data_IF_469819097524
#
_entry.id   IF_469819097524
#
_cell.length_a   1.000
_cell.length_b   1.000
_cell.length_c   1.000
_cell.angle_alpha   90.00
_cell.angle_beta   90.00
_cell.angle_gamma   90.00
#
_symmetry.space_group_name_H-M   'P 1'
#
loop_
_entity.id
_entity.type
_entity.pdbx_description
1 polymer ?
#
# COMPACT_ATOMS: atom_id res chain seq x y z
N UNK A 1 22.40 13.07 7.05
CA UNK A 1 21.74 13.99 6.28
C UNK A 1 22.58 15.45 5.89
N UNK A 2 22.01 16.17 5.20
CA UNK A 2 22.85 17.40 4.88
C UNK A 2 22.26 18.61 5.53
N UNK A 3 21.08 19.22 5.52
CA UNK A 3 20.36 20.11 6.54
C UNK A 3 18.78 20.13 6.56
N UNK A 4 18.30 20.72 7.74
CA UNK A 4 16.58 20.97 7.76
C UNK A 4 16.62 22.79 7.44
N UNK A 5 15.49 22.91 6.40
CA UNK A 5 14.63 24.02 6.82
C UNK A 5 13.28 23.97 6.78
N UNK A 6 13.39 25.28 8.08
CA UNK A 6 11.67 25.69 8.27
C UNK A 6 10.60 26.34 7.42
N UNK A 7 9.74 25.66 7.16
CA UNK A 7 9.20 26.74 5.81
C UNK A 7 7.71 26.92 5.98
N UNK A 8 6.56 27.46 6.01
CA UNK A 8 5.35 27.47 6.81
C UNK A 8 4.77 26.28 7.79
N UNK A 9 5.13 26.03 8.45
CA UNK A 9 5.02 25.52 9.53
C UNK A 9 5.23 23.76 9.11
N UNK A 10 6.36 23.33 7.87
CA UNK A 10 6.81 22.59 7.97
C UNK A 10 8.05 22.41 8.33
N UNK A 11 8.60 20.96 8.61
CA UNK A 11 10.28 20.72 8.70
C UNK A 11 10.41 19.71 7.30
N UNK A 12 11.78 20.48 6.75
CA UNK A 12 11.78 19.78 5.42
C UNK A 12 13.29 19.17 5.53
N UNK A 13 14.04 18.27 6.08
CA UNK A 13 15.13 17.05 6.23
C UNK A 13 15.37 17.47 4.33
N UNK A 14 16.53 17.60 4.05
CA UNK A 14 17.79 17.45 3.23
C UNK A 14 18.65 16.50 3.11
N UNK A 15 18.29 15.41 2.25
CA UNK A 15 19.47 14.13 2.78
C UNK A 15 19.82 14.05 1.56
N UNK A 16 20.93 13.82 1.85
CA UNK A 16 22.04 12.91 0.63
C UNK A 16 22.24 11.68 0.20
N UNK A 17 22.38 10.91 -0.94
CA UNK A 17 22.09 9.83 -1.20
C UNK A 17 23.51 9.57 -1.24
N UNK A 18 23.79 7.98 -0.76
CA UNK A 18 25.51 8.19 -0.61
C UNK A 18 25.68 6.90 -2.11
N UNK A 19 26.61 7.69 -2.78
CA UNK A 19 26.86 7.21 -4.11
C UNK A 19 27.80 6.14 -4.31
N UNK A 20 28.41 5.80 -3.61
CA UNK A 20 29.37 4.39 -3.21
C UNK A 20 28.29 2.84 -3.32
N UNK A 21 27.22 3.19 -2.61
CA UNK A 21 25.85 2.60 -2.05
C UNK A 21 24.79 2.54 -3.78
N UNK A 22 25.10 3.06 -4.99
CA UNK A 22 23.61 2.72 -6.13
C UNK A 22 24.25 1.39 -6.15
N UNK A 23 22.82 1.18 -6.51
CA UNK A 23 22.28 -0.36 -7.74
C UNK A 23 20.89 -0.23 -8.01
N UNK A 24 21.39 -0.96 -9.38
CA UNK A 24 20.34 -1.26 -10.13
C UNK A 24 18.84 -1.88 -9.77
N UNK A 25 18.03 -0.80 -9.25
CA UNK A 25 16.72 -1.39 -8.90
C UNK A 25 15.95 -2.35 -9.00
N UNK A 26 16.54 -3.18 -10.52
CA UNK A 26 15.50 -4.43 -11.45
C UNK A 26 16.89 -5.46 -10.89
N UNK A 27 17.77 -5.67 -10.63
CA UNK A 27 18.52 -6.72 -10.44
C UNK A 27 19.45 -6.79 -8.80
N UNK A 28 19.74 -5.38 -8.58
CA UNK A 28 20.70 -5.41 -7.25
C UNK A 28 21.80 -4.85 -7.54
N UNK A 29 22.38 -5.14 -9.13
CA UNK A 29 23.74 -4.80 -8.79
C UNK A 29 24.25 -3.83 -9.27
N UNK A 30 26.07 -3.30 -8.62
CA UNK A 30 26.32 -2.53 -8.09
C UNK A 30 27.15 -1.96 -9.59
N UNK A 31 27.32 -2.54 -10.36
CA UNK A 31 27.68 -1.74 -12.10
C UNK A 31 26.67 -0.94 -12.54
N UNK A 32 26.40 0.04 -12.35
CA UNK A 32 25.77 1.09 -12.68
C UNK A 32 26.42 2.25 -13.33
N UNK A 33 25.82 2.95 -14.34
CA UNK A 33 26.59 4.19 -15.02
C UNK A 33 25.11 4.83 -14.47
N UNK A 34 25.37 6.55 -13.75
CA UNK A 34 24.85 7.72 -13.95
C UNK A 34 24.33 8.19 -15.01
N UNK A 35 22.90 8.53 -14.91
CA UNK A 35 21.94 8.97 -16.39
C UNK A 35 21.34 10.37 -16.05
N UNK A 36 21.65 10.61 -14.71
CA UNK A 36 21.30 12.15 -14.41
C UNK A 36 20.42 11.55 -13.05
N UNK A 37 20.59 12.87 -12.31
CA UNK A 37 19.40 13.03 -10.72
C UNK A 37 18.26 13.54 -10.94
N UNK A 38 16.87 13.11 -10.18
CA UNK A 38 16.01 13.60 -9.87
C UNK A 38 15.54 14.32 -8.37
N UNK A 39 14.88 15.36 -8.10
CA UNK A 39 15.24 15.57 -6.91
C UNK A 39 13.35 15.54 -6.32
N UNK A 40 13.09 15.10 -5.08
CA UNK A 40 12.25 14.17 -5.03
C UNK A 40 12.05 14.45 -3.32
N UNK A 41 10.62 14.74 -3.17
CA UNK A 41 10.18 15.20 -1.86
C UNK A 41 8.92 13.98 -1.12
N UNK A 42 9.42 13.97 0.22
CA UNK A 42 8.72 12.51 0.98
C UNK A 42 8.21 13.40 1.93
N UNK A 43 6.47 12.90 2.05
CA UNK A 43 6.16 13.57 3.37
C UNK A 43 6.61 11.88 4.13
N UNK A 44 6.66 12.78 5.38
CA UNK A 44 7.26 11.81 6.74
C UNK A 44 6.02 11.79 7.41
N UNK A 45 6.40 11.23 8.82
CA UNK A 45 4.66 11.11 10.10
C UNK A 45 5.36 12.58 10.23
N UNK A 46 4.76 13.13 10.76
CA UNK A 46 4.37 14.98 11.66
C UNK A 46 4.77 14.44 13.03
N UNK A 47 5.52 15.88 12.97
CA UNK A 47 6.10 15.96 14.46
C UNK A 47 4.65 16.71 15.35
N UNK A 48 4.08 16.18 16.29
CA UNK A 48 2.90 17.34 16.57
C UNK A 48 1.99 17.91 15.79
N UNK A 49 2.00 19.23 15.32
CA UNK A 49 1.26 19.71 14.62
C UNK A 49 2.23 20.01 13.18
N UNK A 50 3.29 19.82 12.98
CA UNK A 50 4.17 20.13 12.14
C UNK A 50 4.09 18.54 10.81
N UNK A 51 3.86 19.26 10.02
CA UNK A 51 4.02 18.54 8.73
C UNK A 51 5.65 18.63 8.26
N UNK A 52 5.70 17.15 7.76
CA UNK A 52 7.61 16.74 8.28
C UNK A 52 7.73 16.25 6.45
N UNK A 53 8.89 16.78 5.79
CA UNK A 53 9.13 16.26 4.67
C UNK A 53 10.52 15.84 4.43
N UNK A 54 11.21 15.01 3.64
CA UNK A 54 12.26 14.61 2.87
C UNK A 54 13.12 14.72 1.87
N UNK A 55 13.45 15.64 1.48
CA UNK A 55 13.82 16.08 -0.20
C UNK A 55 15.27 15.13 -0.55
N UNK A 56 15.10 14.43 -1.33
CA UNK A 56 16.45 13.98 -1.55
C UNK A 56 16.90 13.94 -3.16
N UNK A 57 17.65 13.87 -3.74
CA UNK A 57 18.18 13.91 -4.88
C UNK A 57 18.05 12.34 -5.28
N UNK A 58 17.21 11.92 -6.06
CA UNK A 58 17.27 10.50 -6.38
C UNK A 58 18.41 10.45 -7.55
N UNK A 59 19.12 9.42 -8.01
CA UNK A 59 19.81 9.26 -9.24
C UNK A 59 18.90 7.92 -10.19
N UNK A 60 19.26 8.29 -11.37
CA UNK A 60 18.66 7.88 -12.25
C UNK A 60 20.16 7.07 -12.96
N UNK A 61 19.97 5.44 -13.04
CA UNK A 61 21.07 4.68 -13.36
C UNK A 61 20.73 3.99 -14.17
N UNK A 62 21.83 3.58 -15.23
CA UNK A 62 21.92 2.35 -16.19
C UNK A 62 22.59 1.19 -15.58
N UNK A 63 22.15 -0.01 -15.60
CA UNK A 63 22.59 -1.26 -14.91
C UNK A 63 23.73 -2.01 -16.24
N UNK A 64 24.91 -2.22 -16.18
CA UNK A 64 25.51 -3.25 -17.46
C UNK A 64 25.41 -4.42 -17.21
N UNK A 65 24.48 -4.77 -16.22
CA UNK A 65 24.52 -6.54 -16.14
C UNK A 65 23.30 -6.96 -17.22
N UNK A 66 22.41 -6.39 -16.87
CA UNK A 66 20.63 -6.23 -17.29
C UNK A 66 20.03 -5.14 -18.54
N UNK A 67 21.15 -4.06 -18.60
CA UNK A 67 21.16 -2.93 -19.46
C UNK A 67 19.93 -1.64 -19.23
N UNK A 68 19.10 -1.92 -17.81
CA UNK A 68 18.05 -1.02 -17.55
C UNK A 68 18.26 0.11 -17.02
N UNK A 69 17.77 1.23 -17.37
CA UNK A 69 17.61 2.21 -17.25
C UNK A 69 16.64 2.96 -16.17
N UNK A 70 16.66 2.63 -14.65
CA UNK A 70 15.76 3.58 -12.98
C UNK A 70 16.55 4.47 -12.84
N UNK A 71 15.59 4.70 -12.06
CA UNK A 71 15.55 5.77 -9.96
C UNK A 71 16.23 4.48 -9.60
N UNK A 72 17.06 4.72 -8.75
CA UNK A 72 17.73 3.97 -7.46
C UNK A 72 16.73 3.55 -6.62
N UNK A 73 16.48 2.35 -6.17
CA UNK A 73 15.52 1.90 -4.66
C UNK A 73 16.17 3.17 -3.65
N UNK A 74 14.67 4.05 -2.99
CA UNK A 74 14.74 4.59 -1.79
C UNK A 74 14.43 3.65 -0.96
N UNK A 75 15.32 3.41 0.26
CA UNK A 75 14.93 2.23 0.99
C UNK A 75 13.78 2.61 1.72
N UNK A 76 13.69 4.11 2.20
CA UNK A 76 12.30 4.59 2.86
C UNK A 76 11.15 4.63 2.59
N UNK A 77 10.96 4.53 1.36
CA UNK A 77 10.11 4.78 0.32
C UNK A 77 9.19 3.88 -0.43
N UNK A 78 8.34 3.38 -0.88
CA UNK A 78 8.26 2.59 -1.89
C UNK A 78 7.59 3.32 -3.35
N UNK A 79 7.91 2.46 -4.60
CA UNK A 79 8.34 2.63 -5.60
C UNK A 79 6.89 3.79 -6.04
N UNK A 80 7.50 4.79 -6.85
CA UNK A 80 6.08 5.61 -7.43
C UNK A 80 5.29 6.30 -6.52
N UNK A 81 5.89 6.26 -4.68
CA UNK A 81 4.84 6.90 -3.43
C UNK A 81 5.51 8.17 -3.27
N UNK A 82 4.58 9.34 -2.83
CA UNK A 82 5.64 10.22 -2.58
C UNK A 82 5.68 10.42 -0.88
N UNK A 83 5.72 9.80 -0.06
CA UNK A 83 5.30 9.69 1.07
C UNK A 83 6.39 8.11 1.62
N UNK A 84 6.71 8.37 3.10
CA UNK A 84 7.75 7.05 3.95
C UNK A 84 6.79 6.22 3.84
N UNK A 85 7.19 4.78 4.43
CA UNK A 85 6.89 3.73 4.75
C UNK A 85 6.24 3.94 6.08
N UNK A 86 7.21 4.95 6.88
CA UNK A 86 6.79 4.91 8.32
C UNK A 86 5.18 5.82 8.49
N UNK A 87 5.46 7.13 7.38
CA UNK A 87 4.24 7.56 7.07
C UNK A 87 2.92 6.69 6.86
N UNK A 88 2.94 5.76 5.88
CA UNK A 88 2.29 4.85 5.57
C UNK A 88 1.37 3.91 6.59
N UNK A 89 2.66 3.64 7.63
CA UNK A 89 1.98 2.50 8.52
C UNK A 89 1.10 3.28 9.46
N UNK A 90 1.86 4.66 9.96
CA UNK A 90 1.17 5.62 10.72
C UNK A 90 -0.36 6.31 10.47
N UNK A 91 -0.38 6.27 8.91
CA UNK A 91 -1.64 6.42 8.51
C UNK A 91 -2.80 5.28 8.96
N UNK A 92 -2.56 4.32 8.65
CA UNK A 92 -3.26 2.68 8.84
C UNK A 92 -3.19 2.52 10.45
N UNK A 93 -2.22 3.48 11.18
CA UNK A 93 -2.66 2.95 12.34
C UNK A 93 -3.73 4.05 13.22
N UNK A 94 -4.13 4.83 12.43
CA UNK A 94 -4.65 6.39 12.76
C UNK A 94 -6.43 5.59 11.81
N UNK A 95 -6.01 5.24 11.22
CA UNK A 95 -7.73 4.75 10.64
C UNK A 95 -8.06 3.28 11.22
N UNK A 96 -7.36 3.14 12.13
CA UNK A 96 -8.26 2.27 13.25
C UNK A 96 -9.45 2.85 13.89
N UNK A 97 -8.95 3.99 14.42
CA UNK A 97 -9.56 5.09 15.52
C UNK A 97 -10.34 6.46 14.47
N UNK A 98 -10.41 6.53 13.70
CA UNK A 98 -10.76 7.97 12.42
C UNK A 98 -11.22 7.25 11.19
N UNK A 99 -12.25 7.87 10.85
CA UNK A 99 -12.34 8.10 9.14
C UNK A 99 -11.47 7.92 8.29
N UNK A 100 -11.21 7.56 6.92
CA UNK A 100 -10.75 8.18 5.97
C UNK A 100 -10.70 9.39 5.77
N UNK A 101 -11.85 10.50 5.97
CA UNK A 101 -11.07 12.26 5.91
C UNK A 101 -11.00 12.80 7.09
N UNK A 102 -10.54 11.92 8.23
CA UNK A 102 -10.32 12.95 9.55
C UNK A 102 -9.12 12.34 9.34
N UNK A 103 -8.28 11.53 8.84
CA UNK A 103 -6.99 10.97 8.75
C UNK A 103 -6.10 11.75 8.04
N UNK A 104 -7.33 11.90 6.63
CA UNK A 104 -6.48 13.11 5.23
C UNK A 104 -6.29 14.54 5.86
N UNK A 105 -7.31 14.60 6.54
CA UNK A 105 -7.11 16.12 7.37
C UNK A 105 -5.71 16.39 8.33
N UNK A 106 -6.18 15.10 8.82
CA UNK A 106 -4.87 14.99 10.04
C UNK A 106 -3.73 15.58 9.44
N UNK A 107 -3.83 14.17 8.66
CA UNK A 107 -1.93 14.48 7.75
C UNK A 107 -1.76 15.08 6.81
N UNK A 108 -2.93 15.95 6.32
CA UNK A 108 -2.71 16.91 5.53
C UNK A 108 -2.12 16.35 4.08
N UNK A 109 -3.13 15.27 3.87
CA UNK A 109 -3.45 14.86 2.53
C UNK A 109 -4.40 14.45 1.73
N UNK A 110 -4.65 14.48 0.35
CA UNK A 110 -5.80 14.12 -0.16
C UNK A 110 -6.74 12.83 0.56
N UNK A 111 -7.83 12.91 0.40
CA UNK A 111 -8.54 11.63 0.95
C UNK A 111 -8.31 10.24 0.51
N UNK A 112 -7.73 10.54 -1.43
CA UNK A 112 -7.75 9.11 -1.89
C UNK A 112 -6.33 9.17 -1.72
N UNK A 113 -5.28 9.28 -1.19
CA UNK A 113 -4.27 8.99 -0.36
C UNK A 113 -4.25 8.03 0.27
N UNK A 114 -5.34 8.67 1.72
CA UNK A 114 -5.65 7.24 2.74
C UNK A 114 -6.69 6.55 1.89
N UNK A 115 -7.11 6.40 1.50
CA UNK A 115 -8.13 5.51 0.64
C UNK A 115 -6.97 4.06 -0.21
N UNK A 116 -5.98 4.89 -1.03
CA UNK A 116 -5.26 3.80 -1.58
C UNK A 116 -4.48 3.60 -0.49
N UNK A 117 -3.52 3.90 0.20
CA UNK A 117 -3.19 2.57 1.12
C UNK A 117 -3.96 1.98 2.24
N UNK A 118 -4.77 2.30 2.44
CA UNK A 118 -5.92 1.59 3.03
C UNK A 118 -6.16 0.41 2.23
N UNK A 119 -6.79 0.79 1.18
CA UNK A 119 -6.99 -0.49 -0.05
C UNK A 119 -6.10 -1.73 -0.43
N UNK A 120 -4.63 -1.20 -0.54
CA UNK A 120 -3.45 -1.90 -0.89
C UNK A 120 -3.47 -2.47 0.41
N UNK A 121 -3.41 -2.25 1.93
CA UNK A 121 -3.08 -2.87 3.33
C UNK A 121 -4.12 -3.56 3.00
N UNK A 122 -5.25 -3.49 2.90
CA UNK A 122 -6.40 -4.61 3.17
C UNK A 122 -6.22 -5.61 1.80
N UNK A 123 -6.10 -5.53 0.93
CA UNK A 123 -5.81 -6.36 -0.52
C UNK A 123 -4.83 -7.38 0.15
N UNK A 124 -3.03 -6.76 0.44
CA UNK A 124 -1.75 -7.60 0.77
C UNK A 124 -2.82 -8.25 1.92
N UNK A 125 -3.25 -7.96 3.12
CA UNK A 125 -3.35 -8.49 4.44
C UNK A 125 -4.67 -9.43 4.17
N UNK A 126 -5.36 -9.50 3.21
CA UNK A 126 -7.03 -10.37 3.03
C UNK A 126 -7.50 -11.22 1.57
N UNK A 127 -6.21 -10.86 0.88
CA UNK A 127 -6.64 -11.53 -0.78
C UNK A 127 -6.18 -12.96 -0.83
N UNK A 128 -5.46 -13.46 0.72
CA UNK A 128 -5.42 -15.18 0.52
C UNK A 128 -6.31 -15.73 2.55
N UNK A 129 -7.87 -15.84 2.21
CA UNK A 129 -7.95 -16.04 3.34
C UNK A 129 -7.99 -18.08 3.03
N UNK A 130 -7.26 -18.27 4.21
CA UNK A 130 -7.21 -19.98 4.28
C UNK A 130 -8.70 -20.97 4.64
N UNK A 131 -8.96 -21.15 3.42
CA UNK A 131 -9.87 -22.03 3.00
C UNK A 131 -10.16 -23.83 4.18
N UNK A 132 -8.79 -24.17 4.30
CA UNK A 132 -8.97 -25.31 4.85
C UNK A 132 -9.60 -25.62 6.20
N UNK A 133 -9.60 -24.87 6.90
CA UNK A 133 -10.34 -25.16 8.60
C UNK A 133 -11.85 -24.56 8.45
N UNK A 134 -12.70 -24.42 7.28
CA UNK A 134 -14.09 -24.17 7.22
C UNK A 134 -14.48 -25.27 8.06
N UNK A 135 -15.67 -25.16 8.47
CA UNK A 135 -16.60 -25.56 8.80
C UNK A 135 -18.35 -25.58 8.61
N UNK A 136 -18.14 -23.82 8.86
CA UNK A 136 -19.51 -23.41 8.71
C UNK A 136 -19.81 -22.36 8.26
N UNK A 137 -20.41 -21.67 7.37
CA UNK A 137 -20.21 -20.90 6.44
C UNK A 137 -21.91 -20.02 6.41
N UNK A 138 -21.61 -19.01 6.79
CA UNK A 138 -22.41 -18.10 6.23
C UNK A 138 -22.40 -17.23 4.84
N UNK A 139 -23.69 -17.29 4.04
CA UNK A 139 -23.88 -16.32 2.09
C UNK A 139 -24.89 -15.24 2.64
N UNK A 140 -24.48 -14.09 2.14
CA UNK A 140 -25.45 -13.01 2.57
C UNK A 140 -24.86 -12.48 1.24
N UNK A 141 -25.65 -11.44 1.03
CA UNK A 141 -26.38 -10.25 -0.14
C UNK A 141 -26.66 -8.64 0.79
N UNK A 142 -25.86 -8.09 -0.34
CA UNK A 142 -25.73 -6.70 0.53
C UNK A 142 -26.19 -6.03 -1.11
N UNK A 143 -27.51 -5.04 -0.95
CA UNK A 143 -27.10 -4.35 -2.12
C UNK A 143 -26.47 -3.31 -1.67
N UNK A 144 -25.76 -2.88 -2.70
CA UNK A 144 -24.76 -1.27 -2.81
C UNK A 144 -24.93 -0.06 -3.65
N UNK A 145 -26.78 -0.09 -4.13
CA UNK A 145 -27.21 0.48 -4.85
C UNK A 145 -27.57 0.52 -6.56
N UNK A 146 -27.79 1.10 -7.05
CA UNK A 146 -28.65 0.62 -8.35
C UNK A 146 -27.53 1.08 -9.72
N UNK A 147 -26.22 1.58 -9.36
CA UNK A 147 -25.11 1.69 -9.71
C UNK A 147 -24.40 0.26 -9.54
N UNK A 148 -23.99 -0.57 -8.19
CA UNK A 148 -22.90 -1.15 -8.15
C UNK A 148 -23.80 -2.36 -8.02
N UNK A 149 -25.26 -2.62 -7.64
CA UNK A 149 -25.77 -3.89 -7.73
C UNK A 149 -25.64 -4.35 -6.08
N UNK A 150 -25.61 -5.87 -6.61
CA UNK A 150 -25.34 -6.39 -5.29
C UNK A 150 -23.86 -7.14 -5.19
N UNK A 151 -23.67 -7.48 -3.98
CA UNK A 151 -22.59 -8.20 -3.45
C UNK A 151 -22.66 -9.69 -2.35
N UNK A 152 -22.19 -10.83 -3.02
CA UNK A 152 -22.13 -12.07 -2.61
C UNK A 152 -21.15 -12.01 -1.46
N UNK A 153 -21.40 -12.17 -0.06
CA UNK A 153 -20.10 -12.20 1.41
C UNK A 153 -20.39 -13.76 1.67
N UNK A 154 -19.45 -14.11 1.61
CA UNK A 154 -19.25 -15.57 2.60
C UNK A 154 -18.70 -15.29 3.30
N UNK A 155 -18.62 -15.85 4.57
CA UNK A 155 -18.48 -15.33 6.28
C UNK A 155 -17.84 -16.74 6.68
N UNK A 156 -17.11 -16.87 7.67
CA UNK A 156 -16.53 -17.81 8.43
C UNK A 156 -17.82 -17.83 9.60
N UNK A 157 -18.46 -19.03 9.77
CA UNK A 157 -19.59 -18.58 11.25
C UNK A 157 -18.63 -18.82 12.04
N UNK A 158 -17.06 -19.52 12.30
CA UNK A 158 -16.72 -20.11 13.45
C UNK A 158 -15.34 -18.59 14.25
N UNK A 159 -15.30 -17.95 13.36
CA UNK A 159 -14.23 -16.73 13.46
C UNK A 159 -14.76 -15.31 12.66
N UNK A 160 -15.66 -15.52 12.07
CA UNK A 160 -16.60 -13.68 11.49
C UNK A 160 -15.78 -13.54 10.44
N UNK A 161 -14.88 -14.04 9.88
CA UNK A 161 -13.59 -13.97 8.42
C UNK A 161 -14.75 -13.92 7.57
N UNK A 162 -14.86 -12.95 6.77
CA UNK A 162 -15.09 -12.70 5.41
C UNK A 162 -14.10 -13.42 4.42
N UNK A 163 -14.79 -14.64 3.76
CA UNK A 163 -13.95 -15.30 2.82
C UNK A 163 -13.66 -15.19 2.15
N UNK A 164 -14.78 -14.94 1.51
CA UNK A 164 -15.27 -14.21 -0.08
C UNK A 164 -16.43 -13.14 -0.60
N UNK A 165 -15.68 -12.49 -1.00
CA UNK A 165 -16.85 -11.45 -1.76
C UNK A 165 -16.66 -11.30 -3.24
N UNK A 166 -17.74 -11.45 -3.49
CA UNK A 166 -18.04 -12.01 -5.25
C UNK A 166 -19.43 -10.67 -5.49
N UNK A 167 -18.75 -10.47 -7.03
CA UNK A 167 -20.14 -9.32 -7.63
C UNK A 167 -21.14 -10.21 -8.31
N UNK A 168 -22.17 -9.48 -7.83
CA UNK A 168 -23.73 -10.37 -8.70
C UNK A 168 -24.35 -10.98 -7.10
N UNK A 169 -25.57 -11.61 -7.18
CA UNK A 169 -26.72 -12.32 -6.47
C UNK A 169 -27.10 -13.65 -6.91
N UNK A 170 -26.28 -14.04 -7.74
CA UNK A 170 -26.23 -15.20 -8.28
C UNK A 170 -25.47 -16.31 -7.91
N UNK A 171 -25.68 -17.46 -7.41
CA UNK A 171 -24.91 -19.02 -7.45
C UNK A 171 -23.58 -18.57 -8.29
N UNK A 172 -24.03 -18.31 -9.79
CA UNK A 172 -22.67 -18.17 -10.57
C UNK A 172 -21.28 -17.37 -10.09
N UNK A 173 -22.20 -16.19 -9.23
CA UNK A 173 -20.82 -15.49 -8.65
C UNK A 173 -19.68 -16.49 -7.75
N UNK A 174 -20.33 -17.26 -7.27
CA UNK A 174 -19.65 -18.15 -6.14
C UNK A 174 -18.92 -19.53 -6.68
N UNK A 175 -18.84 -19.20 -8.16
CA UNK A 175 -19.01 -20.54 -8.96
C UNK A 175 -16.63 -20.50 -8.55
N UNK A 176 -15.97 -19.44 -8.75
CA UNK A 176 -14.32 -19.77 -8.40
C UNK A 176 -14.56 -19.74 -6.91
N UNK A 177 -15.15 -19.77 -5.74
CA UNK A 177 -15.03 -20.01 -4.09
C UNK A 177 -15.30 -21.24 -4.36
N UNK A 178 -16.45 -21.80 -4.66
CA UNK A 178 -16.50 -23.43 -4.50
C UNK A 178 -15.65 -24.50 -5.30
N UNK A 179 -14.45 -23.63 -6.12
CA UNK A 179 -13.30 -24.67 -6.61
C UNK A 179 -12.16 -24.73 -5.86
N UNK A 180 -12.44 -22.93 -5.41
CA UNK A 180 -11.45 -23.57 -4.26
C UNK A 180 -11.45 -23.48 -2.78
N UNK A 181 -12.68 -23.98 -2.30
CA UNK A 181 -13.41 -24.49 -1.47
C UNK A 181 -12.76 -26.00 -1.33
N UNK A 182 -13.22 -26.62 -2.73
CA UNK A 182 -12.50 -28.14 -3.18
C UNK A 182 -11.76 -28.44 -3.22
N UNK A 183 -10.82 -27.43 -3.50
CA UNK A 183 -9.26 -27.61 -3.24
C UNK A 183 -8.71 -27.62 -2.34
N UNK A 184 -9.43 -27.18 -1.25
CA UNK A 184 -8.78 -26.69 0.35
C UNK A 184 -9.22 -27.94 0.69
N UNK A 185 -9.72 -29.04 0.13
CA UNK A 185 -10.29 -29.95 1.35
C UNK A 185 -11.27 -29.90 2.62
N UNK A 186 -11.72 -28.60 2.83
CA UNK A 186 -12.89 -28.20 3.70
C UNK A 186 -14.15 -29.18 3.71
N UNK A 187 -14.11 -29.84 4.84
CA UNK A 187 -15.34 -30.18 4.68
C UNK A 187 -16.37 -29.07 5.31
N UNK A 188 -17.52 -28.21 4.41
CA UNK A 188 -18.24 -27.45 4.78
C UNK A 188 -20.03 -28.23 4.70
#
# INVERSE_FOLDING_TARGET
YVHARYERGNTIFRVRQNNSSLRSSCCGSREVIKRGVIERTFRAVPVGSRSIFIQIAVHRVECLKCGCVRQVKIPFASPRRSYTKSFERYALELSRHMTIQDVARHLGVSWDTVKDIQARYLRWRFDKPKLSKLKRIAIDEIYLGSRSGYLTIVMDLDSGAVVEVAEGKHAQALTSFWKRLRCSRAKV
#
